data_IF_440721252240
#
_entry.id   IF_440721252240
#
_cell.length_a   1.000
_cell.length_b   1.000
_cell.length_c   1.000
_cell.angle_alpha   90.00
_cell.angle_beta   90.00
_cell.angle_gamma   90.00
#
_symmetry.space_group_name_H-M   'P 1'
#
loop_
_entity.id
_entity.type
_entity.pdbx_description
1 polymer ?
#
# COMPACT_ATOMS: atom_id res chain seq x y z
N UNK A 1 32.29 19.89 -26.80
CA UNK A 1 33.42 19.84 -25.68
C UNK A 1 34.39 20.92 -26.48
N UNK A 2 35.46 21.16 -25.77
CA UNK A 2 36.33 21.84 -26.31
C UNK A 2 37.68 21.36 -26.13
N UNK A 3 38.53 21.83 -26.75
CA UNK A 3 39.98 21.29 -26.59
C UNK A 3 40.62 21.11 -25.67
N UNK A 4 40.39 22.17 -24.48
CA UNK A 4 40.79 21.87 -23.28
C UNK A 4 40.22 21.34 -22.53
N UNK A 5 39.49 20.24 -22.76
CA UNK A 5 39.30 18.85 -21.85
C UNK A 5 39.82 17.97 -21.56
N UNK A 6 40.37 17.88 -20.12
CA UNK A 6 41.17 16.76 -19.52
C UNK A 6 40.53 15.66 -18.25
N UNK A 7 41.63 15.14 -17.83
CA UNK A 7 40.52 13.83 -17.10
C UNK A 7 39.96 14.25 -15.47
N UNK A 8 40.24 15.62 -15.19
CA UNK A 8 39.59 16.30 -14.16
C UNK A 8 38.75 17.14 -14.45
N UNK A 9 39.06 17.54 -16.01
CA UNK A 9 37.77 18.79 -16.19
C UNK A 9 37.45 18.68 -17.74
N UNK A 10 36.18 18.28 -18.07
CA UNK A 10 35.53 18.92 -19.29
C UNK A 10 35.50 20.36 -19.74
N UNK A 11 35.63 20.55 -20.67
CA UNK A 11 35.07 22.16 -21.42
C UNK A 11 33.79 21.94 -22.22
N UNK A 12 33.05 22.57 -21.29
CA UNK A 12 31.69 22.37 -21.98
C UNK A 12 31.86 24.14 -23.05
N UNK A 13 31.05 23.86 -24.07
CA UNK A 13 30.67 24.95 -25.17
C UNK A 13 28.95 25.25 -25.65
N UNK A 14 28.01 24.17 -24.63
CA UNK A 14 26.36 24.59 -24.88
C UNK A 14 25.94 25.57 -24.64
N UNK A 15 25.70 26.49 -24.97
CA UNK A 15 24.66 27.52 -24.66
C UNK A 15 23.17 27.25 -24.34
N UNK A 16 23.48 26.20 -24.19
CA UNK A 16 21.67 25.78 -23.74
C UNK A 16 21.62 24.72 -22.35
N UNK A 17 20.13 24.72 -21.71
CA UNK A 17 20.23 24.19 -21.05
C UNK A 17 20.01 23.05 -20.62
N UNK A 18 19.92 21.86 -21.00
CA UNK A 18 19.75 20.73 -21.29
C UNK A 18 21.22 20.24 -20.38
N UNK A 19 20.84 19.00 -19.33
CA UNK A 19 21.38 18.46 -18.53
C UNK A 19 22.32 17.42 -19.61
N UNK A 20 23.79 17.79 -18.98
CA UNK A 20 24.89 16.67 -19.71
C UNK A 20 24.70 15.98 -18.55
N UNK A 21 24.25 14.95 -18.12
CA UNK A 21 24.26 13.42 -17.67
C UNK A 21 25.45 12.83 -18.92
N UNK A 22 26.81 12.71 -18.22
CA UNK A 22 27.41 11.71 -19.06
C UNK A 22 26.86 10.22 -18.86
N UNK A 23 26.06 9.81 -19.75
CA UNK A 23 26.07 8.15 -19.90
C UNK A 23 26.46 7.26 -18.52
N UNK A 24 24.93 7.41 -18.42
CA UNK A 24 24.31 6.50 -16.89
C UNK A 24 24.31 5.01 -17.22
N UNK A 25 24.36 4.94 -18.81
CA UNK A 25 24.21 4.11 -19.53
C UNK A 25 25.00 3.10 -20.17
N UNK A 26 25.56 2.68 -19.45
CA UNK A 26 26.89 1.74 -20.21
C UNK A 26 26.22 0.48 -20.27
N UNK A 27 25.83 0.48 -21.97
CA UNK A 27 25.08 -1.04 -22.27
C UNK A 27 25.90 -2.49 -22.03
N UNK A 28 25.37 -3.05 -21.37
CA UNK A 28 26.20 -4.29 -20.93
C UNK A 28 26.42 -5.29 -21.83
N UNK A 29 27.66 -5.85 -21.64
CA UNK A 29 28.65 -6.65 -22.91
C UNK A 29 27.23 -7.54 -23.03
N UNK A 30 26.67 -7.84 -23.98
CA UNK A 30 25.97 -9.07 -24.54
C UNK A 30 26.30 -10.71 -23.82
N UNK A 31 25.55 -11.45 -23.11
CA UNK A 31 26.08 -12.82 -22.15
C UNK A 31 26.22 -13.24 -23.53
N UNK A 32 27.36 -13.65 -23.17
CA UNK A 32 28.50 -14.60 -23.87
C UNK A 32 28.19 -16.38 -22.94
N UNK A 33 27.21 -16.61 -23.63
CA UNK A 33 26.84 -18.31 -23.70
C UNK A 33 27.98 -19.00 -23.34
N UNK A 34 29.02 -19.05 -24.31
CA UNK A 34 29.73 -19.65 -24.76
C UNK A 34 30.54 -19.93 -23.70
N UNK A 35 31.75 -18.50 -23.26
CA UNK A 35 32.19 -18.40 -22.56
C UNK A 35 31.78 -18.70 -20.85
N UNK A 36 30.57 -18.81 -20.56
CA UNK A 36 29.78 -19.07 -19.33
C UNK A 36 29.84 -20.60 -19.40
N UNK A 37 29.40 -21.04 -20.46
CA UNK A 37 29.67 -22.79 -19.83
C UNK A 37 30.33 -23.17 -20.27
N UNK A 38 31.96 -22.89 -20.92
CA UNK A 38 33.34 -23.01 -20.51
C UNK A 38 33.52 -23.44 -19.12
N UNK A 39 33.66 -21.83 -18.53
CA UNK A 39 33.97 -21.63 -17.33
C UNK A 39 33.25 -21.88 -15.79
N UNK A 40 32.15 -22.95 -16.09
CA UNK A 40 31.15 -23.17 -15.60
C UNK A 40 31.35 -24.26 -14.70
N UNK A 41 32.82 -24.55 -14.35
CA UNK A 41 32.88 -25.96 -13.46
C UNK A 41 33.30 -25.13 -11.85
N UNK A 42 32.25 -26.07 -11.18
CA UNK A 42 32.28 -25.24 -9.77
C UNK A 42 33.82 -25.05 -8.90
N UNK A 43 34.63 -26.01 -9.23
CA UNK A 43 35.46 -25.72 -8.98
C UNK A 43 36.75 -24.99 -8.79
N UNK A 44 36.71 -24.47 -10.27
CA UNK A 44 37.09 -23.40 -10.86
C UNK A 44 36.70 -21.76 -10.51
N UNK A 45 35.48 -21.86 -9.60
CA UNK A 45 34.79 -20.36 -10.30
C UNK A 45 33.78 -20.33 -8.89
N UNK A 46 34.19 -20.62 -7.76
CA UNK A 46 33.13 -21.18 -6.68
C UNK A 46 33.15 -19.55 -5.75
N UNK A 47 33.84 -18.64 -6.21
CA UNK A 47 33.30 -17.38 -5.79
C UNK A 47 31.91 -16.86 -5.90
N UNK A 48 31.69 -16.99 -8.03
CA UNK A 48 30.81 -16.58 -8.09
C UNK A 48 29.58 -17.39 -7.97
N UNK A 49 29.71 -18.76 -7.57
CA UNK A 49 28.26 -19.72 -7.28
C UNK A 49 28.40 -18.75 -5.63
N UNK A 50 29.29 -19.03 -5.04
CA UNK A 50 28.63 -18.08 -3.28
C UNK A 50 28.20 -16.91 -3.80
N UNK A 51 28.88 -16.40 -4.30
CA UNK A 51 28.11 -15.09 -4.92
C UNK A 51 26.04 -15.17 -5.25
N UNK A 52 26.04 -16.14 -6.12
CA UNK A 52 24.55 -16.31 -6.39
C UNK A 52 23.81 -16.49 -5.16
N UNK A 53 24.41 -18.03 -4.86
CA UNK A 53 23.50 -18.57 -3.13
C UNK A 53 23.25 -17.76 -2.78
N UNK A 54 24.24 -16.88 -2.22
CA UNK A 54 23.93 -15.47 -1.31
C UNK A 54 22.68 -14.90 -1.41
N UNK A 55 22.57 -14.15 -3.02
CA UNK A 55 21.48 -13.35 -3.33
C UNK A 55 20.15 -14.11 -3.43
N UNK A 56 20.60 -15.16 -3.99
CA UNK A 56 19.39 -16.08 -4.23
C UNK A 56 18.64 -16.26 -2.65
N UNK A 57 19.80 -16.65 -1.79
CA UNK A 57 18.76 -16.99 -0.51
C UNK A 57 18.48 -15.68 0.31
N UNK A 58 19.20 -14.48 0.12
CA UNK A 58 18.45 -13.19 0.64
C UNK A 58 17.11 -12.96 -0.56
N UNK A 59 16.83 -13.08 -0.93
CA UNK A 59 15.29 -12.96 -2.49
C UNK A 59 14.72 -13.93 -1.65
N UNK A 60 15.05 -14.83 -2.08
CA UNK A 60 14.18 -15.86 -1.14
C UNK A 60 13.39 -15.73 0.26
N UNK A 61 14.35 -15.15 1.17
CA UNK A 61 13.92 -15.05 2.44
C UNK A 61 13.09 -13.88 2.15
N UNK A 62 12.85 -12.59 1.58
CA UNK A 62 12.58 -11.14 1.24
C UNK A 62 11.37 -11.87 1.19
N UNK A 63 11.55 -12.67 -0.17
CA UNK A 63 9.90 -13.14 -0.87
C UNK A 63 8.82 -13.93 -0.02
N UNK A 64 9.61 -14.35 0.60
CA UNK A 64 8.65 -15.64 1.75
C UNK A 64 7.80 -14.17 2.78
N UNK A 65 9.00 -13.41 3.41
CA UNK A 65 8.31 -12.73 4.07
C UNK A 65 7.28 -11.08 3.82
N UNK A 66 7.85 -10.83 2.23
CA UNK A 66 6.66 -10.09 1.14
C UNK A 66 5.10 -11.26 0.95
N UNK A 67 5.33 -12.04 0.60
CA UNK A 67 4.09 -13.49 0.68
C UNK A 67 3.76 -13.62 1.79
N UNK A 68 4.26 -13.31 3.17
CA UNK A 68 3.57 -13.43 4.37
C UNK A 68 2.57 -12.12 4.72
N UNK A 69 3.14 -11.00 4.55
CA UNK A 69 2.43 -10.15 4.44
C UNK A 69 1.53 -9.38 3.87
N UNK A 70 1.35 -10.09 2.59
CA UNK A 70 0.16 -9.66 1.21
C UNK A 70 -0.78 -10.71 1.85
N UNK A 71 -0.35 -11.71 2.21
CA UNK A 71 -1.56 -12.53 2.88
C UNK A 71 -2.38 -11.71 3.86
N UNK A 72 -1.59 -11.41 4.53
CA UNK A 72 -2.47 -10.46 5.58
C UNK A 72 -3.35 -9.49 5.52
N UNK A 73 -2.45 -8.69 4.64
CA UNK A 73 -3.07 -7.40 3.97
C UNK A 73 -4.12 -8.06 2.98
N UNK A 74 -4.37 -8.85 2.44
CA UNK A 74 -5.46 -9.31 1.65
C UNK A 74 -6.45 -9.35 2.58
N UNK A 75 -6.10 -10.69 3.69
CA UNK A 75 -7.39 -10.77 4.90
C UNK A 75 -8.03 -9.40 5.03
N UNK A 76 -7.01 -8.49 5.68
CA UNK A 76 -7.90 -7.73 6.03
C UNK A 76 -8.66 -7.15 4.79
N UNK A 77 -8.27 -6.58 3.82
CA UNK A 77 -9.22 -6.67 2.73
C UNK A 77 -10.66 -7.13 3.07
N UNK A 78 -10.45 -8.26 2.92
CA UNK A 78 -11.47 -9.11 3.38
C UNK A 78 -12.98 -8.17 4.28
N UNK A 79 -13.86 -7.83 3.55
CA UNK A 79 -15.32 -7.06 3.94
C UNK A 79 -15.68 -7.92 5.37
N UNK A 80 -15.24 -6.62 6.49
CA UNK A 80 -16.04 -6.65 8.04
C UNK A 80 -17.39 -7.05 8.25
N UNK A 81 -18.18 -7.58 8.80
CA UNK A 81 -19.58 -7.18 9.00
C UNK A 81 -19.49 -6.33 10.25
N UNK A 82 -20.84 -5.42 10.13
CA UNK A 82 -20.58 -4.83 11.51
C UNK A 82 -21.48 -5.82 12.51
N UNK A 83 -20.91 -5.51 13.72
CA UNK A 83 -21.14 -6.08 14.97
C UNK A 83 -22.59 -6.08 15.27
N UNK A 84 -23.74 -4.91 14.82
CA UNK A 84 -24.62 -4.67 15.16
C UNK A 84 -25.58 -5.20 13.97
N UNK A 85 -25.14 -6.42 12.61
CA UNK A 85 -26.14 -6.87 11.97
C UNK A 85 -26.60 -7.78 12.33
N UNK A 86 -28.05 -8.22 12.16
CA UNK A 86 -28.63 -9.05 12.29
C UNK A 86 -28.85 -9.98 11.31
N UNK A 87 -29.24 -11.63 11.71
CA UNK A 87 -29.28 -12.68 10.66
C UNK A 87 -30.74 -12.34 9.74
N UNK A 88 -31.77 -11.54 10.60
CA UNK A 88 -33.03 -11.44 9.98
C UNK A 88 -33.16 -10.44 9.32
N UNK A 89 -31.91 -9.33 8.99
CA UNK A 89 -31.65 -8.36 8.11
C UNK A 89 -31.83 -8.46 6.78
N UNK A 90 -32.36 -8.51 5.62
CA UNK A 90 -32.68 -8.52 4.11
C UNK A 90 -31.81 -8.20 3.43
N UNK A 91 -31.16 -6.61 3.77
CA UNK A 91 -30.82 -5.41 2.78
C UNK A 91 -29.12 -5.57 2.90
N UNK A 92 -28.59 -5.52 1.94
CA UNK A 92 -27.02 -5.25 2.96
C UNK A 92 -26.38 -4.24 1.67
N UNK A 93 -25.47 -3.53 2.20
CA UNK A 93 -25.05 -2.22 1.81
C UNK A 93 -23.09 -2.42 2.61
N UNK A 94 -22.39 -1.90 1.32
CA UNK A 94 -21.13 -1.94 1.41
C UNK A 94 -20.76 -0.53 1.73
N UNK A 95 -20.03 -0.63 2.85
CA UNK A 95 -19.55 1.22 2.78
C UNK A 95 -18.23 0.92 3.00
N UNK A 96 -17.14 1.53 2.26
CA UNK A 96 -15.84 1.84 2.21
C UNK A 96 -15.40 3.24 2.96
N UNK A 97 -14.55 2.70 4.05
CA UNK A 97 -14.05 3.90 4.27
C UNK A 97 -12.46 4.23 3.84
N UNK A 98 -12.12 5.24 3.41
CA UNK A 98 -10.35 5.61 2.72
C UNK A 98 -9.84 6.41 3.95
N UNK A 99 -9.29 5.95 4.46
CA UNK A 99 -8.45 6.88 6.09
C UNK A 99 -7.22 7.41 5.29
N UNK A 100 -6.85 8.42 5.20
CA UNK A 100 -5.51 9.41 4.33
C UNK A 100 -4.08 8.62 4.92
N UNK A 101 -3.56 9.80 4.56
CA UNK A 101 -1.67 9.99 4.32
C UNK A 101 -1.54 10.53 5.26
N UNK A 102 -2.01 11.67 6.08
CA UNK A 102 -1.56 12.62 6.57
C UNK A 102 -0.83 12.01 7.80
N UNK A 103 -0.01 12.39 8.73
CA UNK A 103 0.53 12.18 10.09
C UNK A 103 -0.74 12.28 10.69
N UNK A 104 -0.75 11.52 11.93
CA UNK A 104 -1.82 11.66 12.84
C UNK A 104 -3.35 11.21 12.13
N UNK A 105 -3.68 10.87 11.07
CA UNK A 105 -4.45 10.44 9.98
C UNK A 105 -5.64 9.47 10.63
N UNK A 106 -4.69 8.37 11.21
CA UNK A 106 -5.57 7.14 11.99
C UNK A 106 -6.53 7.48 13.38
N UNK A 107 -7.26 6.54 13.13
CA UNK A 107 -7.56 6.78 14.38
C UNK A 107 -8.66 6.00 15.77
N UNK A 108 -8.15 5.91 16.90
CA UNK A 108 -8.39 4.99 18.11
C UNK A 108 -9.80 5.43 18.92
N UNK A 109 -10.39 6.38 18.36
CA UNK A 109 -11.55 7.07 18.77
C UNK A 109 -12.78 6.25 18.07
N UNK A 110 -13.80 6.30 18.98
CA UNK A 110 -14.81 5.80 18.40
C UNK A 110 -16.10 6.19 17.05
N UNK A 111 -16.16 5.55 15.90
CA UNK A 111 -16.67 6.46 15.20
C UNK A 111 -18.10 5.76 14.73
N UNK A 112 -18.99 7.05 14.39
CA UNK A 112 -20.26 6.34 14.33
C UNK A 112 -20.79 7.19 12.97
N UNK A 113 -21.65 6.50 12.63
CA UNK A 113 -21.98 7.44 11.03
C UNK A 113 -23.74 6.71 11.05
N UNK A 114 -23.91 7.26 10.35
CA UNK A 114 -25.64 7.54 10.02
C UNK A 114 -25.50 7.17 8.08
N UNK A 115 -26.34 6.39 7.71
CA UNK A 115 -26.62 6.31 6.12
C UNK A 115 -27.90 6.77 6.23
N UNK A 116 -28.38 7.67 5.15
CA UNK A 116 -29.53 8.26 4.73
C UNK A 116 -29.86 7.80 2.94
N UNK A 117 -30.82 6.82 2.65
CA UNK A 117 -31.86 7.29 1.63
C UNK A 117 -32.83 7.08 1.82
N UNK A 118 -33.90 7.54 0.72
CA UNK A 118 -34.58 8.25 -0.09
C UNK A 118 -35.78 7.85 1.17
N UNK A 119 -36.22 6.25 1.15
CA UNK A 119 -36.97 5.96 1.60
C UNK A 119 -37.17 5.21 3.93
N UNK A 120 -35.74 5.56 3.80
CA UNK A 120 -35.35 5.48 5.29
C UNK A 120 -33.79 5.50 5.88
N UNK A 121 -33.22 5.75 7.10
CA UNK A 121 -31.98 5.89 7.27
C UNK A 121 -31.73 4.67 8.26
N UNK A 122 -30.15 4.35 8.53
CA UNK A 122 -30.04 3.24 9.21
C UNK A 122 -29.70 3.57 10.95
N UNK A 123 -30.49 4.99 11.39
CA UNK A 123 -29.81 5.83 12.23
C UNK A 123 -28.42 5.17 13.12
N UNK A 124 -28.30 6.02 13.92
CA UNK A 124 -26.68 5.88 14.54
C UNK A 124 -26.24 4.19 14.84
N UNK A 125 -25.23 4.17 13.37
CA UNK A 125 -24.17 3.09 13.76
C UNK A 125 -23.07 3.36 14.13
N UNK A 126 -22.52 2.32 14.89
CA UNK A 126 -21.36 2.52 15.61
C UNK A 126 -20.22 1.57 14.14
N UNK A 127 -19.03 1.71 14.39
CA UNK A 127 -17.83 1.68 12.93
C UNK A 127 -16.97 0.66 14.42
N UNK A 128 -17.33 -0.55 15.01
CA UNK A 128 -16.83 -1.50 15.62
C UNK A 128 -16.43 -2.92 15.05
N UNK A 129 -15.46 -3.09 15.08
CA UNK A 129 -14.80 -4.68 14.77
C UNK A 129 -13.95 -5.27 15.56
N UNK A 130 -13.80 -6.62 15.91
CA UNK A 130 -12.69 -6.88 16.39
C UNK A 130 -11.59 -6.79 15.82
N UNK A 131 -10.96 -6.24 14.92
CA UNK A 131 -9.41 -6.37 14.14
C UNK A 131 -9.30 -4.65 13.85
N UNK A 132 -8.08 -4.20 14.00
CA UNK A 132 -7.57 -2.46 13.99
C UNK A 132 -8.28 -1.99 12.74
N UNK A 133 -9.19 -1.36 12.73
CA UNK A 133 -9.99 -0.08 11.88
C UNK A 133 -9.18 1.49 11.57
N UNK A 134 -9.40 1.45 10.72
CA UNK A 134 -9.08 3.37 10.66
C UNK A 134 -7.75 3.76 10.46
N UNK A 135 -6.64 2.74 10.09
CA UNK A 135 -5.50 3.10 10.41
C UNK A 135 -4.96 3.46 9.43
N UNK A 136 -4.01 4.76 9.59
CA UNK A 136 -2.99 5.65 8.10
C UNK A 136 -2.97 4.76 6.93
N UNK A 137 -3.43 5.47 5.95
CA UNK A 137 -2.74 4.63 4.68
C UNK A 137 -3.72 3.41 4.38
N UNK A 138 -5.09 3.41 4.98
CA UNK A 138 -5.82 2.34 4.67
C UNK A 138 -7.04 2.38 4.79
N UNK A 139 -7.88 1.39 3.78
CA UNK A 139 -9.03 1.08 3.52
C UNK A 139 -9.79 -0.12 4.04
N UNK A 140 -10.78 0.49 5.18
CA UNK A 140 -11.91 -0.35 5.71
C UNK A 140 -13.14 -0.89 5.01
N UNK A 141 -13.32 -1.99 4.60
CA UNK A 141 -14.53 -2.53 4.09
C UNK A 141 -15.59 -3.18 5.22
N UNK A 142 -16.81 -2.62 4.99
CA UNK A 142 -17.83 -3.22 5.98
C UNK A 142 -18.63 -3.18 5.40
N UNK A 143 -19.74 -4.62 5.61
CA UNK A 143 -20.85 -5.10 5.07
C UNK A 143 -22.01 -4.77 6.82
N UNK A 144 -22.71 -3.48 6.04
CA UNK A 144 -23.74 -3.82 6.82
C UNK A 144 -25.41 -4.34 6.29
N UNK A 145 -25.87 -4.51 7.41
CA UNK A 145 -27.30 -5.01 7.07
C UNK A 145 -28.55 -4.55 7.99
N UNK A 146 -29.37 -4.13 6.73
CA UNK A 146 -30.62 -3.45 7.45
C UNK A 146 -31.87 -4.31 7.21
N UNK A 147 -32.85 -4.13 7.96
CA UNK A 147 -34.21 -4.59 7.71
C UNK A 147 -34.96 -4.39 7.10
N UNK A 148 -34.59 -3.14 5.90
CA UNK A 148 -35.45 -2.62 4.79
C UNK A 148 -34.43 -2.04 3.98
N UNK A 149 -34.91 -2.04 2.86
CA UNK A 149 -34.13 -1.19 1.80
C UNK A 149 -34.51 0.51 2.20
N UNK A 150 -33.31 1.17 2.40
CA UNK A 150 -32.95 2.41 2.31
C UNK A 150 -33.10 3.48 1.27
N UNK A 151 -33.17 2.79 -0.31
CA UNK A 151 -34.08 3.81 -1.09
C UNK A 151 -32.38 4.06 -1.48
N UNK A 152 -32.26 5.04 -2.53
CA UNK A 152 -31.30 5.55 -2.79
C UNK A 152 -30.23 6.10 -2.35
N UNK A 153 -29.00 6.28 -2.37
CA UNK A 153 -28.29 6.89 -0.83
C UNK A 153 -28.52 8.49 -1.43
N UNK A 154 -29.06 8.78 -0.06
CA UNK A 154 -29.02 10.26 0.06
C UNK A 154 -27.37 10.85 0.94
N UNK A 155 -27.49 11.04 1.90
CA UNK A 155 -26.33 11.41 2.29
C UNK A 155 -25.69 10.04 3.33
N UNK A 156 -24.20 10.24 3.90
CA UNK A 156 -23.25 9.99 5.02
C UNK A 156 -22.91 11.08 5.93
N UNK A 157 -23.56 10.49 7.10
CA UNK A 157 -22.90 11.47 8.55
C UNK A 157 -22.30 10.30 9.26
N UNK A 158 -20.97 11.12 9.23
CA UNK A 158 -19.66 10.49 10.47
C UNK A 158 -20.06 11.56 11.34
N UNK A 159 -19.62 11.14 12.61
CA UNK A 159 -19.13 11.29 14.01
C UNK A 159 -17.96 10.90 14.77
N UNK A 160 -17.21 11.63 15.24
CA UNK A 160 -16.05 10.89 16.07
C UNK A 160 -16.37 11.12 17.80
N UNK A 161 -15.87 10.76 18.62
CA UNK A 161 -16.15 11.06 19.62
C UNK A 161 -14.95 11.77 20.37
N UNK A 162 -13.67 12.12 19.90
CA UNK A 162 -12.31 12.20 20.23
C UNK A 162 -11.77 11.46 21.47
N UNK A 163 -12.43 9.98 21.69
CA UNK A 163 -12.01 9.17 23.16
C UNK A 163 -10.82 8.78 22.70
N UNK A 164 -9.89 8.75 20.98
CA UNK A 164 -8.34 8.69 21.26
C UNK A 164 -7.67 9.51 22.02
N UNK A 165 -6.08 8.50 22.25
CA UNK A 165 -5.21 9.47 23.35
C UNK A 165 -4.60 10.82 22.14
N UNK A 166 -4.52 11.59 22.21
CA UNK A 166 -3.48 13.04 21.71
C UNK A 166 -3.58 12.60 19.90
N UNK A 167 -2.78 11.56 19.01
CA UNK A 167 -2.60 11.54 17.61
C UNK A 167 -3.40 11.12 17.18
N UNK A 168 -4.39 9.43 18.02
CA UNK A 168 -5.57 8.99 17.52
C UNK A 168 -6.68 10.06 17.91
N UNK A 169 -6.66 10.58 18.20
CA UNK A 169 -8.43 11.44 18.90
C UNK A 169 -8.72 11.90 17.26
N UNK A 170 -8.10 12.24 16.24
CA UNK A 170 -8.91 13.06 15.55
C UNK A 170 -8.47 12.28 14.09
N UNK A 171 -9.64 12.11 13.07
CA UNK A 171 -9.24 10.98 11.43
C UNK A 171 -9.47 12.10 10.18
N UNK A 172 -8.24 11.38 9.67
CA UNK A 172 -8.42 12.15 8.33
C UNK A 172 -8.86 11.48 7.85
N UNK A 173 -10.27 11.30 7.18
CA UNK A 173 -11.35 10.86 6.19
C UNK A 173 -11.46 11.73 4.83
N UNK A 174 -11.18 10.48 3.91
CA UNK A 174 -10.56 11.36 2.74
C UNK A 174 -12.02 10.70 1.53
#
# INVERSE_FOLDING_TARGET
>A
VGPKTNHYQTQCFSTHLTKFAGGWIVIPKSLDWKYMKENAQFEQNKTIYATLITIDSLFIFIFIFAAMKDRKYVKKLMMTPLLDNKKSDKYFYEIIFFTGMRNDAATKSKVYFILSGNDNDTGLRLLDTEGSILERRNIDLFLMAVPSCLGPSNYLRIGNDNSGDSSDASWFLK
#
